data_IF_861537311927
#
_entry.id   IF_861537311927
#
_cell.length_a   1.000
_cell.length_b   1.000
_cell.length_c   1.000
_cell.angle_alpha   90.00
_cell.angle_beta   90.00
_cell.angle_gamma   90.00
#
_symmetry.space_group_name_H-M   'P 1'
#
loop_
_entity.id
_entity.type
_entity.pdbx_description
1 polymer ?
#
# COMPACT_ATOMS: atom_id res chain seq x y z
N UNK A 1 -9.70 50.47 -61.96
CA UNK A 1 -8.89 49.78 -62.84
C UNK A 1 -7.38 49.55 -62.46
N UNK A 2 -7.51 48.20 -61.72
CA UNK A 2 -8.72 46.95 -61.95
C UNK A 2 -7.91 45.91 -60.89
N UNK A 3 -8.78 45.42 -59.96
CA UNK A 3 -9.17 44.47 -59.78
C UNK A 3 -9.11 43.21 -60.74
N UNK A 4 -8.49 42.01 -61.01
CA UNK A 4 -8.80 41.10 -59.27
C UNK A 4 -7.88 39.94 -59.22
N UNK A 5 -7.72 39.03 -58.50
CA UNK A 5 -7.65 37.73 -58.01
C UNK A 5 -8.06 37.24 -57.14
N UNK A 6 -8.67 36.66 -56.82
CA UNK A 6 -9.12 35.64 -55.56
C UNK A 6 -8.41 34.84 -55.45
N UNK A 7 -7.55 34.33 -54.48
CA UNK A 7 -6.24 33.30 -53.73
C UNK A 7 -7.67 32.48 -52.99
N UNK A 8 -9.18 31.74 -54.02
CA UNK A 8 -9.48 30.99 -53.08
C UNK A 8 -8.68 29.72 -53.35
N UNK A 9 -9.01 28.48 -52.09
CA UNK A 9 -8.74 27.07 -52.60
C UNK A 9 -7.25 26.58 -52.83
N UNK A 10 -6.80 26.31 -51.79
CA UNK A 10 -5.69 25.38 -51.69
C UNK A 10 -5.27 25.06 -49.71
N UNK A 11 -5.84 24.64 -49.39
CA UNK A 11 -5.18 23.44 -48.60
C UNK A 11 -5.76 23.37 -46.91
N UNK A 12 -7.11 23.52 -46.93
CA UNK A 12 -7.33 23.57 -45.72
C UNK A 12 -7.00 22.14 -44.73
N UNK A 13 -6.41 21.50 -45.40
CA UNK A 13 -5.68 20.36 -44.77
C UNK A 13 -4.69 19.84 -43.85
N UNK A 14 -4.11 20.79 -43.33
CA UNK A 14 -3.21 20.15 -42.26
C UNK A 14 -2.85 21.23 -40.94
N UNK A 15 -4.14 22.18 -40.71
CA UNK A 15 -3.89 22.82 -39.61
C UNK A 15 -4.71 22.11 -38.66
N UNK A 16 -5.80 20.75 -39.04
CA UNK A 16 -6.68 20.48 -37.64
C UNK A 16 -6.28 19.43 -36.80
N UNK A 17 -4.86 18.85 -37.48
CA UNK A 17 -4.23 17.60 -36.70
C UNK A 17 -3.36 17.97 -35.74
N UNK A 18 -2.79 19.11 -35.75
CA UNK A 18 -1.94 19.62 -34.94
C UNK A 18 -2.09 19.87 -33.31
N UNK A 19 -3.49 20.61 -33.68
CA UNK A 19 -4.10 20.89 -32.01
C UNK A 19 -5.25 19.64 -31.07
N UNK A 20 -5.87 18.83 -32.18
CA UNK A 20 -6.15 17.88 -31.81
C UNK A 20 -5.17 16.22 -31.47
N UNK A 21 -4.55 16.57 -32.13
CA UNK A 21 -2.89 15.19 -31.89
C UNK A 21 -2.02 16.35 -30.21
N UNK A 22 -2.08 17.33 -30.30
CA UNK A 22 -1.05 18.24 -29.41
C UNK A 22 -2.14 18.36 -27.85
N UNK A 23 -3.32 18.28 -27.75
CA UNK A 23 -4.68 18.30 -27.05
C UNK A 23 -4.98 16.57 -26.57
N UNK A 24 -4.42 15.75 -27.37
CA UNK A 24 -4.40 14.25 -26.53
C UNK A 24 -3.11 13.93 -26.30
N UNK A 25 -1.78 14.45 -26.94
CA UNK A 25 -0.59 14.17 -26.00
C UNK A 25 -0.76 14.79 -25.12
N UNK A 26 -1.42 15.90 -24.51
CA UNK A 26 -1.35 17.04 -23.20
C UNK A 26 -2.13 15.98 -22.75
N UNK A 27 -3.52 15.60 -22.71
CA UNK A 27 -4.36 14.78 -21.89
C UNK A 27 -3.81 13.75 -21.53
N UNK A 28 -3.11 12.90 -22.52
CA UNK A 28 -2.24 11.67 -22.08
C UNK A 28 -1.34 11.38 -21.27
N UNK A 29 -0.61 13.20 -21.05
CA UNK A 29 0.53 13.54 -20.01
C UNK A 29 -0.16 13.56 -18.53
N UNK A 30 -1.08 14.15 -18.69
CA UNK A 30 -2.20 14.10 -17.10
C UNK A 30 -2.88 13.06 -16.82
N UNK A 31 -3.19 12.40 -17.55
CA UNK A 31 -3.51 10.72 -17.41
C UNK A 31 -2.25 9.61 -17.23
N UNK A 32 -1.50 10.01 -16.41
CA UNK A 32 -0.08 9.12 -16.38
C UNK A 32 -0.42 8.30 -14.94
N UNK A 33 -0.83 6.95 -15.27
CA UNK A 33 -0.56 6.22 -14.27
C UNK A 33 0.59 5.89 -13.09
N UNK A 34 1.44 6.69 -14.23
CA UNK A 34 2.78 6.16 -13.38
C UNK A 34 3.18 7.07 -12.18
N UNK A 35 2.59 7.87 -11.83
CA UNK A 35 2.60 8.98 -10.55
C UNK A 35 1.83 7.93 -9.54
N UNK A 36 1.26 6.75 -9.21
CA UNK A 36 0.67 5.47 -8.94
C UNK A 36 2.01 5.42 -7.89
N UNK A 37 2.55 6.16 -6.95
CA UNK A 37 3.88 5.76 -5.40
C UNK A 37 3.72 4.28 -5.43
N UNK A 38 5.18 3.74 -6.25
CA UNK A 38 5.68 2.43 -6.15
C UNK A 38 5.51 1.70 -4.94
N UNK A 39 4.69 1.81 -4.57
CA UNK A 39 3.80 0.93 -3.39
C UNK A 39 2.67 0.24 -3.78
N UNK A 40 1.46 0.70 -4.23
CA UNK A 40 0.27 0.54 -5.09
C UNK A 40 0.35 -0.12 -6.16
N UNK A 41 1.78 -0.93 -6.68
CA UNK A 41 1.91 -2.02 -7.27
C UNK A 41 2.72 -3.02 -7.58
N UNK A 42 2.02 -4.15 -7.11
CA UNK A 42 2.15 -5.82 -7.20
C UNK A 42 3.73 -6.03 -7.33
N UNK A 43 4.52 -6.32 -6.85
CA UNK A 43 5.53 -7.45 -6.34
C UNK A 43 4.96 -8.37 -5.43
N UNK A 44 4.21 -7.80 -4.18
CA UNK A 44 3.94 -8.32 -2.61
C UNK A 44 2.30 -9.20 -3.15
N UNK A 45 1.57 -8.54 -3.78
CA UNK A 45 0.17 -8.78 -4.47
C UNK A 45 0.49 -10.33 -5.41
N UNK A 46 1.80 -10.12 -6.11
CA UNK A 46 2.15 -11.18 -7.12
C UNK A 46 2.18 -12.63 -6.35
N UNK A 47 2.99 -12.16 -5.36
CA UNK A 47 3.50 -13.30 -4.02
C UNK A 47 2.49 -13.73 -3.63
N UNK A 48 1.26 -13.24 -3.05
CA UNK A 48 0.10 -13.35 -2.08
C UNK A 48 -0.61 -13.73 -2.85
N UNK A 49 -0.74 -13.62 -4.51
CA UNK A 49 -1.96 -13.68 -5.45
C UNK A 49 -2.01 -15.24 -5.40
N UNK A 50 -1.30 -16.37 -5.18
CA UNK A 50 -1.55 -18.09 -5.37
C UNK A 50 -1.81 -18.77 -3.67
N UNK A 51 -1.49 -17.94 -2.40
CA UNK A 51 -1.86 -18.81 -1.66
C UNK A 51 -2.80 -19.66 -1.89
N UNK A 52 -2.62 -21.47 -1.85
CA UNK A 52 -3.98 -21.86 -1.72
C UNK A 52 -4.68 -22.02 -0.18
N UNK A 53 -6.12 -21.44 -0.49
CA UNK A 53 -7.22 -21.07 0.56
C UNK A 53 -7.37 -22.65 1.03
N UNK A 54 -6.69 -23.63 0.63
CA UNK A 54 -6.86 -24.80 1.63
C UNK A 54 -5.45 -25.32 2.02
N UNK A 55 -5.43 -24.87 3.64
CA UNK A 55 -4.46 -24.84 4.15
C UNK A 55 -4.65 -26.43 4.77
N UNK A 56 -3.68 -27.57 3.90
CA UNK A 56 -3.88 -28.49 4.72
C UNK A 56 -3.25 -29.03 6.14
N UNK A 57 -2.66 -27.74 6.70
CA UNK A 57 -2.40 -27.89 8.03
C UNK A 57 -3.82 -26.92 9.02
N UNK A 58 -4.13 -27.96 10.33
CA UNK A 58 -4.91 -27.24 11.21
C UNK A 58 -3.86 -25.99 12.31
N UNK A 59 -4.35 -25.05 12.74
CA UNK A 59 -3.71 -24.38 13.42
C UNK A 59 -4.30 -24.92 15.11
N UNK A 60 -3.33 -25.22 16.21
CA UNK A 60 -3.84 -25.73 17.01
C UNK A 60 -3.42 -24.59 18.00
N UNK A 61 -4.04 -24.14 19.21
CA UNK A 61 -3.31 -22.69 20.37
C UNK A 61 -2.88 -23.81 21.10
N UNK A 62 -1.68 -23.05 21.33
CA UNK A 62 -0.06 -23.63 22.23
C UNK A 62 -0.63 -22.48 23.09
N UNK A 63 0.20 -22.48 24.64
CA UNK A 63 0.67 -21.20 25.43
C UNK A 63 2.40 -21.07 25.07
N UNK A 64 2.10 -19.39 25.10
CA UNK A 64 3.07 -19.30 24.71
C UNK A 64 4.30 -19.75 25.62
N UNK A 65 4.47 -20.10 26.78
CA UNK A 65 4.73 -20.93 28.02
C UNK A 65 5.73 -22.23 27.44
N UNK A 66 5.09 -22.72 26.34
CA UNK A 66 5.65 -24.30 25.27
C UNK A 66 6.24 -24.04 24.48
N UNK A 67 6.49 -22.17 23.91
CA UNK A 67 7.56 -22.11 23.19
C UNK A 67 9.20 -22.09 23.41
N UNK A 68 9.56 -22.78 22.77
CA UNK A 68 11.15 -22.70 23.08
C UNK A 68 11.58 -21.41 22.61
N UNK A 69 12.54 -21.17 23.54
CA UNK A 69 13.18 -20.12 23.16
C UNK A 69 12.87 -18.59 23.83
N UNK A 70 11.81 -18.14 23.80
CA UNK A 70 10.78 -17.53 23.72
C UNK A 70 10.87 -16.56 24.69
N UNK A 71 11.10 -16.74 25.90
CA UNK A 71 11.35 -15.88 27.23
C UNK A 71 12.60 -15.05 26.85
N UNK A 72 13.94 -16.37 26.49
CA UNK A 72 14.85 -15.56 26.21
C UNK A 72 15.31 -14.14 24.80
N UNK A 73 14.34 -14.40 24.31
CA UNK A 73 14.02 -13.55 22.42
C UNK A 73 14.22 -12.23 23.16
N UNK A 74 14.95 -11.20 22.14
CA UNK A 74 14.84 -9.92 22.61
C UNK A 74 14.16 -9.24 21.67
N UNK A 75 12.97 -8.74 22.19
CA UNK A 75 11.73 -8.41 21.46
C UNK A 75 11.83 -6.58 21.22
N UNK A 76 13.37 -6.23 21.65
CA UNK A 76 12.97 -4.93 21.64
C UNK A 76 13.52 -4.02 20.18
N UNK A 77 13.86 -4.89 18.85
CA UNK A 77 13.50 -4.31 17.95
C UNK A 77 11.86 -5.00 16.91
N UNK A 78 11.49 -5.35 17.48
CA UNK A 78 9.77 -6.09 17.33
C UNK A 78 9.38 -5.02 17.47
N UNK A 79 8.87 -4.10 18.86
CA UNK A 79 7.99 -2.97 19.04
C UNK A 79 8.15 -2.10 17.52
N UNK A 80 9.37 -1.61 17.34
CA UNK A 80 10.00 -0.74 16.48
C UNK A 80 9.09 -0.87 14.74
N UNK A 81 9.41 -2.24 14.76
CA UNK A 81 8.53 -2.86 13.40
C UNK A 81 6.80 -2.86 13.48
N UNK A 82 6.39 -3.05 14.79
CA UNK A 82 5.13 -3.61 14.97
C UNK A 82 3.98 -2.15 14.80
N UNK A 83 4.86 -1.35 15.80
CA UNK A 83 4.36 -0.29 15.84
C UNK A 83 4.29 0.91 14.13
N UNK A 84 5.46 0.42 13.57
CA UNK A 84 5.45 1.24 11.74
C UNK A 84 4.03 0.31 11.50
N UNK A 85 3.93 -1.58 11.62
CA UNK A 85 2.42 -2.18 10.93
C UNK A 85 1.24 -1.40 11.15
N UNK A 86 1.08 -1.10 12.54
CA UNK A 86 0.10 -0.37 13.49
C UNK A 86 -0.28 1.26 12.44
N UNK A 87 0.70 1.84 12.10
CA UNK A 87 0.66 3.24 11.05
C UNK A 87 0.18 2.81 9.99
N UNK A 88 -0.03 1.48 9.23
CA UNK A 88 -0.46 1.35 8.68
C UNK A 88 -1.52 1.23 8.44
N UNK A 89 -1.90 -0.30 9.02
CA UNK A 89 -3.65 -0.83 9.65
C UNK A 89 -4.27 0.63 9.91
N UNK A 90 -3.87 1.39 10.74
CA UNK A 90 -4.82 2.91 11.79
C UNK A 90 -5.33 3.74 10.18
N UNK A 91 -5.16 3.30 8.94
CA UNK A 91 -5.63 3.97 7.92
C UNK A 91 -6.49 2.96 6.76
N UNK A 92 -6.59 1.93 7.02
CA UNK A 92 -7.33 0.88 6.92
C UNK A 92 -9.02 1.34 7.10
N UNK A 93 -10.28 0.40 6.50
CA UNK A 93 -11.40 0.43 7.07
C UNK A 93 -10.94 -1.05 8.16
N UNK A 94 -11.63 -0.81 9.11
CA UNK A 94 -12.02 -1.71 10.10
C UNK A 94 -12.89 -3.33 10.19
N UNK A 95 -13.94 -3.42 8.47
CA UNK A 95 -14.25 -4.39 8.00
C UNK A 95 -12.93 -5.10 7.22
N UNK A 96 -11.96 -4.49 6.48
CA UNK A 96 -10.97 -5.01 6.08
C UNK A 96 -10.08 -6.47 6.71
N UNK A 97 -9.96 -7.65 5.62
CA UNK A 97 -9.71 -8.66 5.87
C UNK A 97 -8.28 -8.50 5.83
N UNK A 98 -7.37 -9.07 7.21
CA UNK A 98 -5.76 -8.96 6.79
C UNK A 98 -5.41 -10.06 6.66
N UNK A 99 -5.92 -11.23 5.61
CA UNK A 99 -5.74 -12.51 4.95
C UNK A 99 -6.78 -12.63 3.98
N UNK A 100 -6.22 -14.21 3.23
CA UNK A 100 -7.05 -14.97 2.63
C UNK A 100 -7.73 -15.66 3.27
N UNK A 101 -7.44 -15.70 4.57
CA UNK A 101 -8.48 -17.03 6.32
C UNK A 101 -8.76 -16.28 6.83
N UNK A 102 -9.72 -16.64 7.29
CA UNK A 102 -10.59 -16.13 8.11
C UNK A 102 -9.95 -15.89 9.98
N UNK A 103 -8.80 -16.95 9.95
CA UNK A 103 -8.40 -17.06 11.33
C UNK A 103 -7.48 -15.84 11.25
N UNK A 104 -7.17 -15.00 10.15
CA UNK A 104 -6.70 -13.68 10.49
C UNK A 104 -7.01 -12.46 10.86
N UNK A 105 -8.14 -12.31 10.55
CA UNK A 105 -9.27 -11.57 11.58
C UNK A 105 -9.26 -10.55 10.24
N UNK A 106 -9.88 -9.52 11.32
CA UNK A 106 -10.41 -7.89 10.29
C UNK A 106 -9.22 -7.00 11.06
N UNK A 107 -9.28 -5.96 10.50
CA UNK A 107 -8.42 -4.93 10.68
C UNK A 107 -8.99 -4.66 12.26
N UNK A 108 -10.12 -4.43 12.12
CA UNK A 108 -10.70 -4.01 14.26
C UNK A 108 -10.23 -5.16 14.93
N UNK A 109 -9.96 -5.97 14.89
CA UNK A 109 -9.06 -7.19 15.59
C UNK A 109 -8.08 -7.17 16.26
N UNK A 110 -7.42 -6.41 15.26
CA UNK A 110 -5.88 -6.12 15.45
C UNK A 110 -5.35 -4.65 16.12
N UNK A 111 -6.89 -3.37 16.28
CA UNK A 111 -6.73 -2.45 16.73
C UNK A 111 -6.21 -2.37 18.35
N UNK A 112 -6.59 -3.50 19.15
CA UNK A 112 -6.31 -3.52 20.38
C UNK A 112 -4.70 -4.07 21.00
N UNK A 113 -4.21 -4.38 20.48
CA UNK A 113 -2.51 -4.55 20.08
C UNK A 113 -2.02 -3.67 19.65
N UNK A 114 -2.61 -2.72 18.73
CA UNK A 114 -1.84 -1.60 18.23
C UNK A 114 -1.95 -0.82 19.33
N UNK A 115 -3.27 -0.67 20.00
CA UNK A 115 -3.23 0.85 21.04
C UNK A 115 -2.10 -0.38 22.00
N UNK A 116 -1.92 -1.09 22.26
CA UNK A 116 -0.88 -1.34 23.94
C UNK A 116 0.46 -1.22 23.08
N UNK A 117 0.91 -1.70 22.19
CA UNK A 117 2.20 -1.12 21.54
C UNK A 117 2.25 0.27 21.26
N UNK A 118 1.51 1.46 21.45
CA UNK A 118 1.88 2.50 21.09
C UNK A 118 1.87 3.05 22.54
N UNK A 119 1.09 2.06 23.39
CA UNK A 119 0.76 2.44 24.96
C UNK A 119 2.66 2.08 25.59
N UNK A 120 3.05 0.93 25.10
CA UNK A 120 4.51 0.47 25.16
C UNK A 120 5.94 1.86 24.74
N UNK A 121 5.28 2.27 23.76
CA UNK A 121 6.21 2.61 22.84
C UNK A 121 6.56 4.37 23.62
N UNK A 122 5.31 4.68 24.02
CA UNK A 122 5.29 6.39 24.51
C UNK A 122 5.66 5.79 25.93
N UNK A 123 5.68 5.24 26.41
CA UNK A 123 6.66 4.42 28.43
C UNK A 123 8.02 4.23 28.19
N UNK A 124 8.55 3.88 26.91
CA UNK A 124 9.90 3.77 27.00
C UNK A 124 10.71 4.93 26.81
N UNK A 125 11.14 5.89 27.71
CA UNK A 125 12.59 6.35 27.16
C UNK A 125 13.78 5.63 26.10
N UNK A 126 14.06 5.77 24.90
CA UNK A 126 14.35 4.98 24.23
C UNK A 126 15.86 4.81 25.12
N UNK A 127 15.92 2.98 25.23
CA UNK A 127 17.09 2.17 25.49
C UNK A 127 18.14 2.81 26.60
N UNK A 128 17.86 2.74 27.87
CA UNK A 128 17.88 3.20 28.89
C UNK A 128 17.65 2.41 30.08
N UNK A 129 17.09 1.31 30.04
CA UNK A 129 16.27 0.84 31.76
C UNK A 129 16.19 -0.51 31.59
N UNK A 130 17.06 -1.34 31.01
CA UNK A 130 17.17 -2.92 31.46
C UNK A 130 18.38 -3.47 32.14
N UNK A 131 18.76 -2.65 33.08
CA UNK A 131 19.76 -3.46 34.21
C UNK A 131 18.40 -3.03 35.57
N UNK A 132 18.12 -4.28 36.00
CA UNK A 132 17.95 -4.30 37.67
C UNK A 132 17.57 -5.94 37.45
#
# INVERSE_FOLDING_TARGET
>A
MSEPVKSRARGLLFAGLGLAGLLLFAAGLLSAPYLRPWFAQSWFAELWRGAPTDSPFTLEPLPITALPGWQAEDFAGFLSAFTRSCALLSRLPDDRPMGPHAEFGTVAAWRPACAAASSLADATPGRAAITQ
#
